data_IF_850898314904
#
_entry.id   IF_850898314904
#
_cell.length_a   1.000
_cell.length_b   1.000
_cell.length_c   1.000
_cell.angle_alpha   90.00
_cell.angle_beta   90.00
_cell.angle_gamma   90.00
#
_symmetry.space_group_name_H-M   'P 1'
#
loop_
_entity.id
_entity.type
_entity.pdbx_description
1 polymer ?
#
# COMPACT_ATOMS: atom_id res chain seq x y z
N UNK A 1 -36.33 -4.56 10.02
CA UNK A 1 -35.45 -3.66 10.09
C UNK A 1 -34.53 -3.52 11.21
N UNK A 2 -33.67 -3.95 11.39
CA UNK A 2 -32.34 -3.78 12.08
C UNK A 2 -31.12 -3.30 11.29
N UNK A 3 -31.25 -2.32 11.74
CA UNK A 3 -29.80 -1.65 11.00
C UNK A 3 -28.48 -1.69 11.90
N UNK A 4 -27.42 -2.25 11.63
CA UNK A 4 -26.51 -2.97 12.16
C UNK A 4 -25.45 -2.15 11.75
N UNK A 5 -24.94 -1.30 12.04
CA UNK A 5 -23.63 -0.75 12.13
C UNK A 5 -22.79 -1.73 12.18
N UNK A 6 -22.46 -2.17 10.86
CA UNK A 6 -21.46 -2.93 11.05
C UNK A 6 -20.13 -2.47 10.86
N UNK A 7 -19.23 -1.77 11.55
CA UNK A 7 -17.44 -1.51 11.02
C UNK A 7 -17.00 -2.36 10.40
N UNK A 8 -16.67 -2.20 9.63
CA UNK A 8 -16.00 -3.06 8.24
C UNK A 8 -14.60 -2.91 8.62
N UNK A 9 -14.02 -3.63 9.81
CA UNK A 9 -12.37 -3.05 10.49
C UNK A 9 -12.16 -4.82 9.55
N UNK A 10 -10.88 -4.50 8.54
CA UNK A 10 -9.74 -5.20 8.41
C UNK A 10 -9.15 -5.94 9.50
N UNK A 11 -9.00 -7.02 10.31
CA UNK A 11 -8.29 -7.81 11.04
C UNK A 11 -7.35 -8.18 10.38
N UNK A 12 -5.80 -7.82 10.49
CA UNK A 12 -4.55 -7.97 10.39
C UNK A 12 -4.03 -8.89 11.67
N UNK A 13 -3.99 -10.61 11.18
CA UNK A 13 -3.42 -10.96 12.35
C UNK A 13 -2.02 -11.01 12.17
N UNK A 14 -1.22 -10.83 13.14
CA UNK A 14 0.45 -11.03 13.17
C UNK A 14 0.75 -12.11 14.65
N UNK A 15 2.02 -13.13 14.80
CA UNK A 15 2.38 -13.03 15.65
C UNK A 15 3.01 -11.86 16.34
N UNK A 16 2.50 -12.37 17.76
CA UNK A 16 3.36 -11.12 18.71
C UNK A 16 5.00 -10.36 18.45
N UNK A 17 6.16 -11.49 17.85
CA UNK A 17 6.94 -10.91 17.73
C UNK A 17 7.44 -9.83 16.05
N UNK A 18 6.22 -9.92 15.57
CA UNK A 18 6.09 -8.95 14.66
C UNK A 18 4.80 -7.96 14.01
N UNK A 19 4.34 -8.03 16.13
CA UNK A 19 3.62 -6.86 15.93
C UNK A 19 3.66 -5.49 15.32
N UNK A 20 4.95 -5.24 15.64
CA UNK A 20 5.32 -3.37 15.37
C UNK A 20 5.84 -3.21 14.00
N UNK A 21 6.05 -4.64 13.74
CA UNK A 21 6.57 -4.25 12.02
C UNK A 21 5.09 -3.99 11.27
N UNK A 22 4.13 -5.27 11.57
CA UNK A 22 3.11 -5.18 10.93
C UNK A 22 1.90 -3.98 11.07
N UNK A 23 2.08 -3.68 12.12
CA UNK A 23 1.59 -1.73 12.71
C UNK A 23 1.93 -1.39 11.74
N UNK A 24 3.70 -0.76 11.86
CA UNK A 24 4.46 0.05 10.80
C UNK A 24 3.86 -0.39 9.48
N UNK A 25 4.15 -1.28 8.58
CA UNK A 25 3.50 -1.90 7.39
C UNK A 25 2.05 -1.14 7.47
N UNK A 26 1.04 -1.52 7.95
CA UNK A 26 -0.45 -1.47 8.10
C UNK A 26 -0.94 0.35 8.18
N UNK A 27 -0.20 0.65 8.96
CA UNK A 27 -0.16 2.30 9.47
C UNK A 27 -0.12 3.21 8.31
N UNK A 28 0.60 3.20 7.52
CA UNK A 28 0.92 3.61 6.29
C UNK A 28 0.03 4.17 5.47
N UNK A 29 -1.35 2.86 5.33
CA UNK A 29 -2.18 2.34 5.00
C UNK A 29 -3.97 2.69 5.44
N UNK A 30 -3.62 3.48 6.61
CA UNK A 30 -4.87 4.44 7.09
C UNK A 30 -5.80 3.15 7.76
N UNK A 31 -7.19 4.11 8.62
CA UNK A 31 -7.24 3.64 9.85
C UNK A 31 -8.10 2.35 10.00
N UNK A 32 -8.05 1.48 8.67
CA UNK A 32 -9.46 0.25 8.62
C UNK A 32 -8.82 -1.06 8.99
N UNK A 33 -7.50 -0.68 9.11
CA UNK A 33 -6.80 -2.04 9.34
C UNK A 33 -6.01 -1.88 10.82
N UNK A 34 -6.87 -2.90 11.81
CA UNK A 34 -6.62 -3.79 13.07
C UNK A 34 -5.80 -4.49 13.39
N UNK A 35 -4.00 -3.88 13.73
CA UNK A 35 -3.11 -5.39 13.51
C UNK A 35 -3.39 -6.40 14.92
N UNK A 36 -3.70 -7.24 15.27
CA UNK A 36 -4.06 -8.04 16.87
C UNK A 36 -2.85 -8.98 16.65
N UNK A 37 -1.95 -9.09 17.49
CA UNK A 37 -0.71 -9.72 17.92
C UNK A 37 -1.15 -11.06 18.59
N UNK A 38 -1.73 -11.98 18.26
CA UNK A 38 -1.95 -13.38 18.85
C UNK A 38 -1.25 -14.46 18.94
N UNK A 39 -0.54 -15.13 19.95
CA UNK A 39 -0.05 -16.36 20.50
C UNK A 39 -1.06 -17.51 20.36
N UNK A 40 -2.67 -17.72 20.41
CA UNK A 40 -3.37 -18.47 20.20
C UNK A 40 -4.23 -18.66 19.21
N UNK A 41 -3.45 -18.20 17.90
CA UNK A 41 -4.08 -18.43 16.32
C UNK A 41 -4.79 -17.26 16.05
N UNK A 42 -4.91 -16.85 14.73
CA UNK A 42 -5.80 -15.76 14.41
C UNK A 42 -7.33 -16.33 14.92
N UNK A 43 -7.75 -15.14 15.63
CA UNK A 43 -9.50 -15.35 16.00
C UNK A 43 -10.09 -14.21 14.79
N UNK A 44 -10.85 -14.90 13.69
CA UNK A 44 -11.40 -13.94 13.23
C UNK A 44 -13.12 -14.07 13.70
N UNK A 45 -14.04 -13.41 13.02
CA UNK A 45 -15.51 -13.79 13.25
C UNK A 45 -16.02 -14.34 11.99
N UNK A 46 -17.35 -14.70 12.30
CA UNK A 46 -17.82 -15.64 11.06
C UNK A 46 -18.19 -14.77 9.91
N UNK A 47 -17.76 -14.74 8.69
CA UNK A 47 -18.22 -13.95 7.33
C UNK A 47 -16.84 -12.72 7.28
N UNK A 48 -16.03 -12.84 7.86
CA UNK A 48 -14.78 -11.50 8.37
C UNK A 48 -13.80 -11.99 6.76
N UNK A 49 -13.05 -11.40 6.62
CA UNK A 49 -12.23 -11.26 5.94
C UNK A 49 -10.68 -10.95 6.49
N UNK A 50 -10.18 -12.17 6.95
CA UNK A 50 -8.97 -12.58 7.74
C UNK A 50 -7.41 -11.70 6.79
N UNK A 51 -6.70 -10.64 7.24
CA UNK A 51 -5.85 -10.74 6.55
C UNK A 51 -4.57 -11.31 7.59
N UNK A 52 -3.49 -11.59 6.83
CA UNK A 52 -2.49 -12.64 7.77
C UNK A 52 -0.87 -12.48 7.59
N UNK A 53 -0.49 -11.63 8.35
CA UNK A 53 0.68 -11.25 8.27
C UNK A 53 1.85 -12.04 8.66
N UNK A 54 2.77 -12.55 7.46
CA UNK A 54 3.71 -13.33 8.07
C UNK A 54 5.26 -12.57 8.05
N UNK A 55 5.98 -12.65 9.06
CA UNK A 55 7.43 -12.49 8.73
C UNK A 55 8.04 -12.99 8.30
N UNK A 56 9.18 -12.31 7.68
CA UNK A 56 10.34 -13.11 6.79
C UNK A 56 11.45 -13.65 7.73
N UNK A 57 10.67 -14.13 9.15
CA UNK A 57 12.30 -14.76 10.04
C UNK A 57 11.30 -15.88 10.54
N UNK A 58 10.23 -16.32 10.08
CA UNK A 58 9.27 -17.46 10.86
C UNK A 58 9.57 -18.70 10.32
N UNK A 59 10.01 -19.66 11.38
CA UNK A 59 10.26 -20.90 11.24
C UNK A 59 9.02 -21.50 10.97
N UNK A 60 9.62 -22.46 10.08
CA UNK A 60 8.53 -23.58 9.31
C UNK A 60 7.50 -24.18 9.94
N UNK A 61 7.94 -24.84 11.39
CA UNK A 61 7.30 -25.12 12.10
C UNK A 61 6.02 -24.15 12.77
N UNK A 62 6.33 -23.03 13.14
CA UNK A 62 5.63 -21.99 13.37
C UNK A 62 4.37 -21.15 11.88
N UNK A 63 5.03 -21.44 11.06
CA UNK A 63 4.09 -21.50 9.78
C UNK A 63 2.90 -22.46 9.50
N UNK A 64 3.68 -23.53 9.81
CA UNK A 64 2.44 -24.76 9.61
C UNK A 64 1.27 -25.01 11.06
N UNK A 65 1.73 -24.73 12.56
CA UNK A 65 1.08 -23.87 13.49
C UNK A 65 0.12 -22.71 13.06
N UNK A 66 0.10 -22.26 12.44
CA UNK A 66 -0.25 -20.87 11.90
C UNK A 66 -1.39 -21.46 10.82
N UNK A 67 -0.99 -22.14 10.01
CA UNK A 67 -1.78 -22.84 8.85
C UNK A 67 -3.21 -23.85 9.90
N UNK A 68 -2.29 -24.85 10.74
CA UNK A 68 -3.42 -25.14 11.16
C UNK A 68 -4.32 -25.07 11.68
N UNK A 69 -4.38 -23.86 12.37
CA UNK A 69 -5.03 -22.91 13.39
C UNK A 69 -6.41 -22.27 12.64
N UNK A 70 -5.75 -21.76 11.24
CA UNK A 70 -6.22 -20.66 10.13
C UNK A 70 -7.38 -22.00 9.21
N UNK A 71 -7.17 -23.77 9.25
CA UNK A 71 -7.93 -24.55 9.20
C UNK A 71 -9.69 -24.53 10.07
N UNK A 72 -9.71 -24.32 11.21
CA UNK A 72 -10.75 -24.13 12.18
C UNK A 72 -11.29 -23.05 12.39
N UNK A 73 -11.09 -21.81 11.17
CA UNK A 73 -11.47 -20.41 11.09
C UNK A 73 -12.63 -20.78 10.18
N UNK A 74 -13.54 -20.10 10.94
CA UNK A 74 -14.99 -19.63 10.11
C UNK A 74 -15.07 -18.81 9.52
N UNK A 75 -13.87 -18.34 8.77
CA UNK A 75 -13.79 -17.47 8.02
C UNK A 75 -14.58 -17.08 6.18
N UNK A 76 -14.70 -16.13 5.51
CA UNK A 76 -14.97 -16.26 4.21
C UNK A 76 -13.91 -16.18 3.13
N UNK A 77 -13.16 -15.74 3.81
CA UNK A 77 -11.41 -15.49 3.13
C UNK A 77 -10.46 -15.47 3.75
N UNK A 78 -8.98 -15.72 3.27
CA UNK A 78 -8.16 -15.36 4.25
C UNK A 78 -7.04 -14.76 3.28
N UNK A 79 -6.56 -13.92 3.27
CA UNK A 79 -5.59 -13.08 2.44
C UNK A 79 -4.14 -12.99 3.14
N UNK A 80 -3.15 -13.85 3.05
CA UNK A 80 -2.25 -13.78 3.59
C UNK A 80 -1.39 -12.66 3.08
N UNK A 81 -0.71 -11.68 3.57
CA UNK A 81 0.41 -10.55 3.79
C UNK A 81 2.03 -11.43 3.84
N UNK A 82 2.58 -11.45 2.67
CA UNK A 82 4.29 -11.23 3.11
C UNK A 82 4.55 -10.31 2.39
N UNK A 83 5.06 -9.77 3.16
CA UNK A 83 6.44 -8.51 2.91
C UNK A 83 7.25 -8.49 1.38
N UNK A 84 7.54 -8.57 0.81
CA UNK A 84 8.26 -9.11 -0.67
C UNK A 84 9.79 -9.15 -0.51
N UNK A 85 10.30 -9.56 0.83
CA UNK A 85 12.07 -9.27 0.94
C UNK A 85 12.22 -10.91 0.80
N UNK A 86 11.52 -11.90 0.41
CA UNK A 86 12.36 -12.90 -0.22
C UNK A 86 11.25 -13.52 -1.22
N UNK A 87 11.90 -13.86 -2.43
CA UNK A 87 10.86 -14.94 -3.14
C UNK A 87 10.96 -15.42 -2.85
N UNK A 88 11.95 -16.76 -2.10
CA UNK A 88 12.21 -17.32 -1.92
C UNK A 88 10.88 -18.49 -0.79
N UNK A 89 10.83 -17.08 0.42
CA UNK A 89 9.73 -17.17 1.27
C UNK A 89 8.19 -17.53 0.81
N UNK A 90 8.64 -16.69 0.04
CA UNK A 90 7.07 -16.46 -0.86
C UNK A 90 6.52 -17.99 -1.36
N UNK A 91 7.67 -18.48 -2.47
CA UNK A 91 7.60 -19.89 -2.83
C UNK A 91 7.84 -21.01 -1.51
N UNK A 92 8.31 -21.09 -0.90
CA UNK A 92 8.51 -21.65 -0.05
C UNK A 92 6.76 -22.17 1.37
N UNK A 93 6.62 -20.94 1.65
CA UNK A 93 4.70 -21.25 2.06
C UNK A 93 3.73 -21.30 1.03
N UNK A 94 3.89 -20.72 -0.09
CA UNK A 94 3.00 -21.69 -1.03
C UNK A 94 3.44 -23.09 -1.30
N UNK A 95 4.05 -23.74 -1.07
CA UNK A 95 4.68 -24.96 -1.53
C UNK A 95 4.07 -25.70 -0.22
N UNK A 96 3.95 -25.17 1.05
CA UNK A 96 3.84 -26.13 2.33
C UNK A 96 2.26 -25.79 2.57
N UNK A 97 1.57 -24.25 2.03
CA UNK A 97 0.09 -24.72 1.22
C UNK A 97 -0.45 -25.44 0.34
N UNK A 98 0.39 -25.72 -0.73
CA UNK A 98 -0.07 -26.31 -1.90
C UNK A 98 -0.17 -27.95 -1.44
N UNK A 99 0.55 -28.40 -0.73
CA UNK A 99 0.59 -29.83 0.03
C UNK A 99 -0.91 -29.83 1.03
N UNK A 100 -1.50 -29.02 1.67
CA UNK A 100 -2.55 -28.90 2.26
C UNK A 100 -4.10 -28.75 1.39
N UNK A 101 -4.27 -30.05 1.49
CA UNK A 101 -5.70 -29.31 0.62
C UNK A 101 -6.86 -29.05 1.63
N UNK A 102 -7.48 -28.10 1.25
CA UNK A 102 -9.17 -27.37 1.73
C UNK A 102 -8.92 -25.92 2.14
N UNK A 103 -8.07 -25.24 1.64
CA UNK A 103 -8.00 -23.75 2.88
C UNK A 103 -7.88 -22.65 1.46
N UNK A 104 -9.18 -22.26 0.91
CA UNK A 104 -9.07 -21.00 -0.25
C UNK A 104 -8.29 -20.05 0.04
N UNK A 105 -6.76 -20.00 0.15
CA UNK A 105 -6.02 -19.24 0.43
C UNK A 105 -5.80 -17.92 -0.56
N UNK A 106 -5.46 -16.81 -0.46
CA UNK A 106 -4.88 -16.01 -1.12
C UNK A 106 -3.92 -15.22 -0.71
N UNK A 107 -2.45 -14.76 -1.61
CA UNK A 107 -1.65 -14.62 -1.31
C UNK A 107 -1.34 -12.72 -1.61
N UNK A 108 -0.87 -11.74 -0.76
CA UNK A 108 -0.70 -10.77 -1.29
C UNK A 108 1.09 -10.68 -0.62
N UNK A 109 1.90 -10.38 -2.09
CA UNK A 109 3.57 -9.76 -1.46
C UNK A 109 3.67 -8.30 -1.55
N UNK A 110 2.90 -7.57 -1.40
CA UNK A 110 2.96 -5.88 -1.62
C UNK A 110 1.68 -5.57 -1.58
N UNK A 111 1.08 -4.29 -1.18
CA UNK A 111 -0.43 -4.05 -0.32
C UNK A 111 -1.08 -3.77 -1.29
N UNK A 112 -0.25 -3.39 -3.12
CA UNK A 112 -1.27 -3.22 -3.98
C UNK A 112 -2.02 -4.99 -4.56
N UNK A 113 -1.07 -5.48 -4.23
CA UNK A 113 -1.62 -7.04 -4.80
C UNK A 113 -2.78 -7.58 -3.52
N UNK A 114 -2.81 -7.04 -2.48
CA UNK A 114 -3.67 -6.88 -1.24
C UNK A 114 -4.68 -6.06 -1.62
N UNK A 115 -5.21 -5.45 -1.97
CA UNK A 115 -5.96 -4.46 -2.22
C UNK A 115 -6.73 -4.69 -3.64
N UNK A 116 -5.94 -5.43 -4.63
CA UNK A 116 -6.76 -6.18 -5.66
C UNK A 116 -7.24 -7.26 -5.27
N UNK A 117 -6.90 -8.11 -4.66
CA UNK A 117 -7.63 -9.21 -3.87
C UNK A 117 -8.57 -8.98 -3.32
N UNK A 118 -8.63 -7.95 -1.97
CA UNK A 118 -9.97 -7.40 -0.96
C UNK A 118 -11.16 -6.71 -2.70
N UNK A 119 -10.55 -6.08 -3.40
CA UNK A 119 -11.12 -5.67 -4.26
C UNK A 119 -11.87 -6.39 -5.18
N UNK A 120 -11.57 -7.58 -5.75
CA UNK A 120 -12.03 -8.76 -6.88
C UNK A 120 -12.99 -9.53 -5.78
N UNK A 121 -12.73 -9.47 -4.07
CA UNK A 121 -13.65 -10.44 -3.47
C UNK A 121 -15.27 -9.22 -3.25
N UNK A 122 -15.51 -8.66 -4.13
CA UNK A 122 -16.52 -7.59 -3.44
C UNK A 122 -16.44 -7.15 -1.75
N UNK A 123 -15.55 -7.68 -0.83
CA UNK A 123 -14.95 -6.67 0.37
C UNK A 123 -15.32 -5.45 -0.14
N UNK A 124 -15.99 -4.56 0.88
CA UNK A 124 -15.97 -3.30 0.59
C UNK A 124 -14.54 -2.31 1.11
N UNK A 125 -13.42 -3.13 0.23
CA UNK A 125 -12.60 -2.17 0.04
C UNK A 125 -13.35 -1.34 -1.07
N UNK A 126 -14.34 -0.65 -1.45
CA UNK A 126 -14.64 0.34 -2.69
C UNK A 126 -13.84 1.79 -1.93
N UNK A 127 -12.28 1.74 -2.35
CA UNK A 127 -12.37 3.22 -2.87
C UNK A 127 -13.27 3.09 -4.18
N UNK A 128 -14.59 3.68 -3.83
CA UNK A 128 -15.76 4.78 -4.57
C UNK A 128 -14.55 5.43 -6.07
N UNK A 129 -14.13 4.79 -6.78
CA UNK A 129 -13.46 5.34 -7.71
C UNK A 129 -14.84 5.22 -8.99
N UNK A 130 -15.80 6.06 -8.15
CA UNK A 130 -16.80 6.82 -9.28
C UNK A 130 -17.05 8.42 -7.98
N UNK A 131 -16.67 9.37 -9.22
CA UNK A 131 -17.09 10.63 -8.93
C UNK A 131 -17.64 11.47 -7.96
N UNK A 132 -17.29 12.72 -7.58
CA UNK A 132 -17.70 13.45 -6.84
C UNK A 132 -17.00 13.21 -5.53
N UNK A 133 -16.25 14.15 -5.07
CA UNK A 133 -16.12 14.91 -3.90
C UNK A 133 -14.84 14.26 -2.72
N UNK A 134 -13.71 15.06 -2.68
CA UNK A 134 -13.19 15.10 -1.56
C UNK A 134 -13.13 14.66 -0.27
N UNK A 135 -11.87 13.28 -0.44
CA UNK A 135 -11.04 13.27 0.16
C UNK A 135 -10.22 14.03 -0.06
N UNK A 136 -9.74 14.80 1.04
CA UNK A 136 -8.50 16.15 0.96
C UNK A 136 -7.38 15.74 0.46
N UNK A 137 -7.11 15.81 -0.66
CA UNK A 137 -5.60 15.62 -0.82
C UNK A 137 -4.82 16.65 -0.30
N UNK A 138 -4.30 15.34 0.90
CA UNK A 138 -3.34 16.73 1.84
C UNK A 138 -1.69 17.01 1.09
N UNK A 139 -1.60 17.71 1.04
CA UNK A 139 -0.94 18.35 -0.33
C UNK A 139 0.44 18.68 0.56
N UNK A 140 0.68 18.90 2.04
CA UNK A 140 1.61 18.67 2.65
C UNK A 140 2.09 17.54 2.93
N UNK A 141 1.15 16.42 3.14
CA UNK A 141 1.79 15.25 3.24
C UNK A 141 2.23 14.29 2.03
N UNK A 142 1.79 15.14 1.30
CA UNK A 142 2.50 14.42 -0.18
C UNK A 142 4.11 15.38 -0.39
N UNK A 143 4.07 16.69 0.26
CA UNK A 143 5.06 17.29 -0.45
C UNK A 143 6.15 16.28 0.55
N UNK A 144 5.60 16.16 1.89
CA UNK A 144 6.54 15.82 3.18
C UNK A 144 7.32 14.10 2.32
N UNK A 145 6.39 13.68 2.12
CA UNK A 145 6.57 12.12 1.83
C UNK A 145 7.76 12.22 0.24
N UNK A 146 7.78 13.09 -0.18
CA UNK A 146 8.29 13.56 -1.43
C UNK A 146 9.98 14.02 -1.13
N UNK A 147 10.03 14.15 0.03
CA UNK A 147 10.92 14.96 0.69
C UNK A 147 11.48 16.76 0.17
N UNK A 148 10.68 16.90 -0.47
CA UNK A 148 10.53 18.58 -1.06
C UNK A 148 10.63 19.70 -0.21
N UNK A 149 11.41 20.74 -0.07
CA UNK A 149 10.84 21.90 -0.14
C UNK A 149 9.20 22.45 -0.79
N UNK A 150 8.56 23.88 0.07
CA UNK A 150 7.82 24.08 -0.69
C UNK A 150 8.08 24.92 -1.76
N UNK A 151 9.48 25.44 -1.83
CA UNK A 151 10.11 26.27 -3.22
C UNK A 151 9.95 25.21 -4.06
N UNK A 152 10.86 24.16 -4.23
CA UNK A 152 10.74 22.43 -4.78
C UNK A 152 9.29 22.55 -5.39
N UNK A 153 8.28 22.36 -4.52
CA UNK A 153 7.74 21.95 -5.11
C UNK A 153 6.33 23.18 -5.97
N UNK A 154 6.43 24.38 -5.15
CA UNK A 154 5.57 25.45 -6.19
C UNK A 154 6.27 25.16 -7.55
N UNK A 155 7.99 25.37 -7.85
CA UNK A 155 8.33 25.21 -9.38
C UNK A 155 7.91 23.99 -10.03
N UNK A 156 7.73 22.82 -9.35
CA UNK A 156 7.75 21.95 -10.15
C UNK A 156 5.78 21.90 -10.36
N UNK A 157 4.79 22.35 -9.58
CA UNK A 157 2.97 22.64 -10.00
C UNK A 157 3.29 23.58 -11.22
N UNK A 158 4.28 24.52 -11.32
CA UNK A 158 4.18 25.81 -11.74
C UNK A 158 3.17 26.97 -10.91
N UNK A 159 3.47 27.37 -9.58
CA UNK A 159 2.46 28.11 -8.93
C UNK A 159 3.43 28.90 -7.86
N UNK A 160 2.95 29.91 -7.45
CA UNK A 160 3.80 30.69 -6.44
C UNK A 160 4.20 29.83 -5.05
N UNK A 161 4.78 30.13 -4.59
CA UNK A 161 5.20 29.80 -3.18
C UNK A 161 4.37 29.91 -1.93
N UNK A 162 3.80 31.06 -2.49
CA UNK A 162 2.55 31.47 -1.75
C UNK A 162 1.12 30.77 -1.88
N UNK A 163 1.02 30.60 -3.35
CA UNK A 163 -0.20 29.68 -3.73
C UNK A 163 -0.06 28.15 -2.98
N UNK A 164 1.04 27.63 -2.84
CA UNK A 164 1.15 26.39 -2.36
C UNK A 164 1.06 26.24 -1.02
N UNK A 165 1.44 27.67 -0.15
CA UNK A 165 1.45 27.48 1.22
C UNK A 165 -0.19 27.31 1.18
N UNK A 166 -0.98 28.48 0.81
CA UNK A 166 -2.45 28.93 1.11
C UNK A 166 -3.17 27.55 1.00
N UNK A 167 -2.26 26.78 -0.15
CA UNK A 167 -3.32 25.18 -0.50
C UNK A 167 -3.01 24.56 0.95
N UNK A 168 -1.53 23.91 1.39
CA UNK A 168 -1.05 23.31 2.30
C UNK A 168 -2.42 23.63 3.56
N UNK A 169 -2.77 25.11 3.86
CA UNK A 169 -3.81 25.69 4.74
C UNK A 169 -5.03 25.11 3.96
N UNK A 170 -5.62 24.42 3.14
CA UNK A 170 -6.95 24.62 2.65
C UNK A 170 -7.69 25.87 2.11
N UNK A 171 -6.47 26.65 2.18
CA UNK A 171 -7.52 28.34 1.47
C UNK A 171 -7.10 28.52 -0.64
N UNK A 172 -8.02 28.47 -0.70
CA UNK A 172 -8.13 29.03 -2.58
C UNK A 172 -7.36 27.69 -3.12
N UNK A 173 -8.36 26.77 -3.13
CA UNK A 173 -8.21 25.42 -3.41
C UNK A 173 -8.78 24.85 -4.88
N UNK A 174 -9.47 26.01 -5.15
CA UNK A 174 -10.20 25.76 -6.73
C UNK A 174 -9.22 25.44 -7.58
N UNK A 175 -8.02 25.39 -8.00
CA UNK A 175 -7.10 25.26 -8.66
C UNK A 175 -6.27 23.69 -8.55
N UNK A 176 -6.32 23.59 -6.93
CA UNK A 176 -5.59 22.21 -6.86
C UNK A 176 -5.49 21.15 -7.24
N UNK A 177 -6.64 20.72 -7.73
CA UNK A 177 -7.45 19.34 -8.49
C UNK A 177 -6.45 19.34 -9.67
N UNK A 178 -6.79 20.63 -10.52
CA UNK A 178 -6.18 20.62 -12.16
C UNK A 178 -4.69 20.48 -12.11
N UNK A 179 -3.53 21.48 -10.48
CA UNK A 179 -2.16 21.74 -11.05
C UNK A 179 -1.38 20.47 -10.15
N UNK A 180 -2.12 19.54 -9.40
CA UNK A 180 -1.96 18.47 -8.76
C UNK A 180 -2.37 16.77 -9.72
N UNK A 181 -3.10 17.01 -10.93
CA UNK A 181 -3.34 15.57 -11.26
C UNK A 181 -1.70 15.42 -11.11
N UNK A 182 -0.62 15.34 -11.97
CA UNK A 182 0.39 14.48 -12.18
C UNK A 182 1.20 14.13 -10.85
N UNK A 183 1.37 14.99 -9.90
CA UNK A 183 1.39 14.73 -8.61
C UNK A 183 0.85 13.40 -7.78
N UNK A 184 -0.40 13.57 -8.30
CA UNK A 184 -1.52 12.63 -7.55
C UNK A 184 -1.08 10.85 -8.36
N UNK A 185 -0.73 11.33 -9.61
CA UNK A 185 -0.45 10.25 -10.76
C UNK A 185 0.40 9.84 -10.04
N UNK A 186 1.65 9.89 -9.89
CA UNK A 186 3.10 9.94 -9.72
C UNK A 186 3.04 9.07 -8.08
N UNK A 187 2.44 9.50 -7.15
CA UNK A 187 2.09 9.07 -6.08
C UNK A 187 1.26 7.81 -6.50
N UNK A 188 0.30 7.66 -6.61
CA UNK A 188 -0.42 6.56 -6.42
C UNK A 188 0.53 5.42 -7.44
N UNK A 189 1.42 5.75 -8.58
CA UNK A 189 2.23 5.03 -8.57
C UNK A 189 3.03 4.55 -8.03
N UNK A 190 3.83 5.50 -7.48
CA UNK A 190 4.83 5.25 -6.58
C UNK A 190 4.33 4.51 -5.39
N UNK A 191 2.99 3.90 -4.78
CA UNK A 191 2.57 3.09 -3.81
C UNK A 191 2.64 1.94 -4.80
N UNK A 192 2.29 1.62 -5.90
CA UNK A 192 2.13 0.24 -6.80
C UNK A 192 3.46 -0.01 -6.92
N UNK A 193 4.67 0.64 -7.15
CA UNK A 193 5.80 0.43 -7.32
C UNK A 193 7.28 0.35 -6.21
N UNK A 194 7.16 1.20 -5.59
CA UNK A 194 7.76 1.77 -4.36
C UNK A 194 7.45 1.33 -3.35
N UNK A 195 8.49 0.63 -2.58
CA UNK A 195 8.20 0.16 -1.67
C UNK A 195 8.49 1.07 -0.13
N UNK A 196 7.59 1.88 0.69
CA UNK A 196 7.90 2.35 1.66
C UNK A 196 9.19 2.72 2.59
N UNK A 197 10.05 1.74 3.19
CA UNK A 197 11.13 1.79 3.93
C UNK A 197 12.31 2.38 2.57
N UNK A 198 12.03 1.97 1.26
CA UNK A 198 12.86 2.32 0.11
C UNK A 198 12.74 3.63 -0.28
N UNK A 199 11.64 4.08 -0.04
CA UNK A 199 11.02 5.82 -1.17
C UNK A 199 11.59 6.57 -1.03
N UNK A 200 12.55 7.44 0.36
CA UNK A 200 13.51 8.32 0.24
C UNK A 200 14.86 7.52 -0.69
N UNK A 201 14.98 6.52 -0.86
CA UNK A 201 16.54 5.51 -1.39
C UNK A 201 16.53 5.97 -2.91
N UNK A 202 14.91 5.62 -3.16
CA UNK A 202 14.96 5.76 -4.54
C UNK A 202 14.63 7.02 -4.77
N UNK A 203 13.70 7.93 -4.36
CA UNK A 203 13.74 9.14 -4.53
C UNK A 203 15.46 9.57 -4.97
N UNK A 204 16.25 9.14 -4.33
CA UNK A 204 17.82 9.66 -4.34
C UNK A 204 18.56 8.77 -5.42
N UNK A 205 17.93 7.83 -5.59
CA UNK A 205 19.05 7.18 -6.70
C UNK A 205 18.46 7.56 -7.74
N UNK A 206 19.76 7.55 -8.81
CA UNK A 206 19.77 7.65 -9.90
C UNK A 206 19.08 6.89 -10.82
N UNK A 207 18.16 7.18 -11.94
CA UNK A 207 17.60 6.23 -12.83
C UNK A 207 18.28 6.13 -14.18
N UNK A 208 18.22 4.75 -14.59
CA UNK A 208 19.34 4.96 -15.98
C UNK A 208 18.47 5.41 -17.14
N UNK A 209 17.18 4.84 -17.06
CA UNK A 209 16.30 5.39 -18.21
C UNK A 209 15.92 6.77 -18.31
N UNK A 210 16.43 8.17 -17.12
CA UNK A 210 16.42 8.95 -17.11
C UNK A 210 18.22 10.07 -16.87
N UNK A 211 19.00 9.17 -17.44
CA UNK A 211 20.20 9.67 -17.43
C UNK A 211 20.88 9.68 -16.86
N UNK A 212 20.82 9.14 -15.44
CA UNK A 212 21.50 8.92 -14.02
C UNK A 212 20.62 10.44 -13.47
N UNK A 213 19.78 10.59 -13.91
CA UNK A 213 19.02 11.58 -12.56
C UNK A 213 18.11 10.70 -11.95
N UNK A 214 17.99 11.58 -10.64
CA UNK A 214 17.23 11.24 -9.60
C UNK A 214 15.83 11.50 -9.57
N UNK A 215 14.55 10.84 -9.41
CA UNK A 215 13.33 11.07 -9.16
C UNK A 215 12.95 12.37 -8.64
N UNK A 216 13.58 12.79 -7.63
CA UNK A 216 13.76 14.09 -6.75
C UNK A 216 14.42 15.38 -8.20
N UNK A 217 14.78 15.31 -8.86
CA UNK A 217 15.54 16.18 -9.56
C UNK A 217 14.38 16.20 -10.75
N UNK A 218 14.12 15.31 -11.60
CA UNK A 218 12.93 15.21 -12.13
C UNK A 218 11.35 16.04 -11.73
N UNK A 219 10.63 15.48 -10.50
CA UNK A 219 9.87 16.05 -9.72
C UNK A 219 10.17 17.54 -9.96
N UNK A 220 11.25 17.83 -9.44
CA UNK A 220 11.58 19.57 -9.07
C UNK A 220 11.46 20.25 -10.67
N UNK A 221 11.96 19.26 -11.91
CA UNK A 221 12.04 20.20 -12.88
C UNK A 221 10.69 20.20 -13.22
N UNK A 222 9.93 19.54 -13.02
CA UNK A 222 8.28 19.51 -13.46
C UNK A 222 7.93 18.41 -14.39
N UNK A 223 8.77 17.32 -14.59
CA UNK A 223 8.63 16.02 -15.33
C UNK A 223 8.27 14.96 -14.85
N UNK A 224 7.42 14.87 -13.46
CA UNK A 224 6.54 14.29 -13.04
C UNK A 224 5.35 13.03 -14.03
N UNK A 225 5.35 13.34 -15.36
CA UNK A 225 4.99 12.84 -16.36
C UNK A 225 5.82 12.37 -16.87
N UNK A 226 6.85 12.31 -17.08
CA UNK A 226 7.84 11.23 -17.53
C UNK A 226 7.96 10.18 -16.60
N UNK A 227 7.98 10.14 -15.73
CA UNK A 227 8.23 9.20 -14.51
C UNK A 227 7.28 8.06 -14.03
N UNK A 228 5.50 8.92 -14.59
CA UNK A 228 4.64 7.89 -14.36
C UNK A 228 4.83 7.36 -15.81
N UNK A 229 4.97 7.73 -17.16
CA UNK A 229 5.27 6.68 -17.72
C UNK A 229 6.32 5.77 -17.62
N UNK A 230 7.06 6.19 -17.30
CA UNK A 230 8.20 4.88 -17.14
C UNK A 230 7.52 3.72 -16.27
N UNK A 231 6.81 4.24 -15.38
CA UNK A 231 6.23 3.06 -14.16
C UNK A 231 5.14 2.85 -15.20
N UNK A 232 4.76 2.92 -16.00
CA UNK A 232 3.53 2.02 -17.02
C UNK A 232 4.31 1.56 -17.57
N UNK A 233 5.57 2.20 -18.16
CA UNK A 233 6.59 0.85 -19.10
C UNK A 233 6.84 -0.02 -18.53
N UNK A 234 7.49 0.31 -17.17
CA UNK A 234 7.81 -1.04 -16.56
C UNK A 234 6.51 -2.17 -15.91
N UNK A 235 5.78 -1.51 -16.13
CA UNK A 235 4.16 -2.46 -15.63
C UNK A 235 4.19 -3.21 -16.89
N UNK A 236 4.05 -2.99 -18.33
CA UNK A 236 4.04 -3.41 -19.54
C UNK A 236 5.15 -4.49 -19.96
N UNK A 237 6.49 -4.50 -19.14
CA UNK A 237 7.51 -5.57 -19.57
C UNK A 237 8.20 -5.00 -21.09
N UNK A 238 8.15 -3.52 -21.00
CA UNK A 238 8.81 -3.08 -22.48
C UNK A 238 10.38 -2.77 -21.79
N UNK A 239 11.47 -2.74 -22.69
CA UNK A 239 12.65 -2.90 -22.57
C UNK A 239 12.71 -1.93 -22.72
N UNK A 240 14.20 -0.99 -21.45
CA UNK A 240 14.77 0.14 -21.63
C UNK A 240 15.59 0.64 -22.91
#
# INVERSE_FOLDING_TARGET
MQTATQTDELIVWTKPQALEEAKSVFASYGPKFRTAGNEKGPVFSKGQVGVVYLSHSEEDSAIETTLAALRNAKVSSIVFYVPHQSADFAFKVGTMMGRRKGISAEWAFNFPHLRQLLKARNIRAHVRHQENHASSFDLLEARRRLGLSQTQLASALNVTVRTLQNWEVGKGTSLLAKKTGDLRDLLSRMDDYVVAPKETEWLSSPLEAFGSRTPQQLIVEGRMRDIVIEFDRLREGQPV
#
